data_IF_021230557883
#
_entry.id   IF_021230557883
#
_cell.length_a   1.000
_cell.length_b   1.000
_cell.length_c   1.000
_cell.angle_alpha   90.00
_cell.angle_beta   90.00
_cell.angle_gamma   90.00
#
_symmetry.space_group_name_H-M   'P 1'
#
loop_
_entity.id
_entity.type
_entity.pdbx_description
1 polymer ?
#
# COMPACT_ATOMS: atom_id res chain seq x y z
N UNK A 1 -38.66 3.07 41.73
CA UNK A 1 -38.38 1.87 40.90
C UNK A 1 -36.91 2.29 40.39
N UNK A 2 -36.19 1.54 41.02
CA UNK A 2 -34.64 1.69 41.11
C UNK A 2 -34.15 1.15 40.48
N UNK A 3 -32.87 1.55 40.45
CA UNK A 3 -32.20 1.58 38.57
C UNK A 3 -31.30 0.61 39.69
N UNK A 4 -31.14 -0.84 39.30
CA UNK A 4 -29.66 -1.61 40.21
C UNK A 4 -30.02 -2.86 39.40
N UNK A 5 -29.29 -4.25 39.17
CA UNK A 5 -29.05 -5.50 38.67
C UNK A 5 -28.86 -5.74 37.77
N UNK A 6 -27.69 -5.51 37.03
CA UNK A 6 -27.40 -6.78 36.01
C UNK A 6 -26.06 -6.78 36.30
N UNK A 7 -25.85 -7.81 37.61
CA UNK A 7 -24.29 -8.74 37.83
C UNK A 7 -24.25 -9.64 36.90
N UNK A 8 -23.42 -9.77 35.71
CA UNK A 8 -22.94 -10.24 34.98
C UNK A 8 -21.39 -10.53 34.71
N UNK A 9 -20.48 -10.63 36.22
CA UNK A 9 -19.21 -10.15 35.75
C UNK A 9 -18.38 -11.67 34.69
N UNK A 10 -18.09 -10.96 33.77
CA UNK A 10 -17.13 -11.41 32.74
C UNK A 10 -16.06 -10.60 33.33
N UNK A 11 -15.39 -11.08 34.13
CA UNK A 11 -14.05 -10.18 34.29
C UNK A 11 -13.16 -10.21 33.13
N UNK A 12 -13.22 -8.80 32.65
CA UNK A 12 -12.36 -8.42 31.77
C UNK A 12 -11.02 -8.51 32.00
N UNK A 13 -9.94 -9.86 32.12
CA UNK A 13 -8.43 -9.77 32.05
C UNK A 13 -7.66 -9.51 30.49
N UNK A 14 -6.86 -8.27 31.08
CA UNK A 14 -6.19 -8.07 29.94
C UNK A 14 -4.90 -8.67 29.47
N UNK A 15 -5.39 -9.46 28.08
CA UNK A 15 -4.24 -9.92 27.93
C UNK A 15 -2.84 -9.30 28.07
N UNK A 16 -1.92 -10.06 28.81
CA UNK A 16 -0.64 -9.30 28.84
C UNK A 16 0.00 -9.56 27.89
N UNK A 17 0.26 -8.51 27.51
CA UNK A 17 1.57 -7.97 26.33
C UNK A 17 2.72 -8.96 26.95
N UNK A 18 2.96 -10.11 26.39
CA UNK A 18 3.79 -10.65 26.12
C UNK A 18 5.00 -9.93 25.17
N UNK A 19 5.24 -8.99 25.45
CA UNK A 19 6.20 -8.19 25.20
C UNK A 19 7.58 -8.11 26.49
N UNK A 20 8.30 -8.75 25.84
CA UNK A 20 9.37 -8.63 27.65
C UNK A 20 10.37 -9.92 26.96
N UNK A 21 10.30 -10.91 26.48
CA UNK A 21 10.91 -11.90 25.99
C UNK A 21 10.14 -12.95 24.83
N UNK A 22 10.96 -12.11 23.70
CA UNK A 22 10.96 -13.00 22.23
C UNK A 22 11.55 -14.26 22.21
N UNK A 23 10.04 -15.12 22.62
CA UNK A 23 10.55 -16.76 22.13
C UNK A 23 10.81 -16.84 21.00
N UNK A 24 11.73 -17.87 20.81
CA UNK A 24 12.25 -18.19 19.15
C UNK A 24 11.55 -18.13 18.29
N UNK A 25 9.83 -18.15 18.49
CA UNK A 25 8.95 -18.30 17.64
C UNK A 25 9.21 -17.14 16.77
N UNK A 26 8.80 -16.06 17.99
CA UNK A 26 8.55 -14.81 17.39
C UNK A 26 10.18 -14.29 16.45
N UNK A 27 11.36 -14.80 16.50
CA UNK A 27 12.21 -14.12 15.97
C UNK A 27 12.10 -15.37 14.63
N UNK A 28 11.38 -16.03 14.52
CA UNK A 28 11.39 -16.83 13.39
C UNK A 28 10.29 -16.27 12.57
N UNK A 29 9.04 -15.74 13.11
CA UNK A 29 8.27 -14.93 12.27
C UNK A 29 8.59 -13.59 12.12
N UNK A 30 9.82 -13.24 12.76
CA UNK A 30 10.12 -11.81 12.37
C UNK A 30 10.83 -11.78 10.94
N UNK A 31 11.70 -13.01 11.01
CA UNK A 31 12.21 -13.53 9.54
C UNK A 31 11.65 -13.98 8.53
N UNK A 32 10.49 -14.89 8.89
CA UNK A 32 9.80 -15.11 7.48
C UNK A 32 8.11 -14.45 7.91
N UNK A 33 8.21 -13.72 7.53
CA UNK A 33 6.85 -13.12 7.44
C UNK A 33 5.61 -14.13 6.88
N UNK A 34 5.92 -14.82 5.23
CA UNK A 34 4.97 -15.52 4.81
C UNK A 34 4.34 -16.37 5.94
N UNK A 35 5.36 -17.18 6.64
CA UNK A 35 5.08 -18.00 8.40
C UNK A 35 4.21 -17.23 8.82
N UNK A 36 4.81 -15.70 9.24
CA UNK A 36 3.92 -15.26 10.48
C UNK A 36 2.43 -14.89 9.71
N UNK A 37 2.49 -14.60 8.51
CA UNK A 37 1.27 -14.81 8.00
C UNK A 37 -0.08 -15.84 7.65
N UNK A 38 0.62 -16.86 7.54
CA UNK A 38 0.00 -18.44 8.00
C UNK A 38 -0.83 -18.71 9.13
N UNK A 39 0.57 -18.77 9.90
CA UNK A 39 0.01 -19.34 11.38
C UNK A 39 -0.01 -18.21 12.35
N UNK A 40 -0.30 -17.09 12.06
CA UNK A 40 -0.47 -16.14 13.36
C UNK A 40 -1.82 -15.22 12.37
N UNK A 41 -2.00 -15.20 11.05
CA UNK A 41 -2.97 -14.43 11.19
C UNK A 41 -3.90 -15.16 10.23
N UNK A 42 -3.68 -16.27 9.91
CA UNK A 42 -5.03 -17.77 8.77
C UNK A 42 -4.66 -17.08 7.62
N UNK A 43 -3.84 -16.28 7.03
CA UNK A 43 -3.68 -15.80 5.41
C UNK A 43 -2.78 -16.68 4.91
N UNK A 44 -3.32 -17.35 3.55
CA UNK A 44 -2.75 -18.41 2.60
C UNK A 44 -2.27 -17.60 1.70
N UNK A 45 -1.24 -17.46 1.40
CA UNK A 45 -0.91 -15.98 0.22
C UNK A 45 -0.38 -17.25 -0.96
N UNK A 46 -0.89 -16.77 -1.92
CA UNK A 46 -0.42 -17.66 -3.24
C UNK A 46 1.20 -17.09 -3.61
N UNK A 47 1.75 -17.68 -4.24
CA UNK A 47 2.96 -17.69 -4.76
C UNK A 47 3.56 -16.39 -5.09
N UNK A 48 2.75 -15.28 -5.63
CA UNK A 48 2.91 -13.95 -6.08
C UNK A 48 2.59 -13.34 -4.94
N UNK A 49 1.94 -13.79 -4.11
CA UNK A 49 1.48 -12.80 -2.98
C UNK A 49 2.55 -13.28 -1.97
N UNK A 50 3.24 -13.72 -2.00
CA UNK A 50 4.70 -14.83 -1.29
C UNK A 50 5.96 -14.10 -1.35
N UNK A 51 5.83 -13.84 -2.41
CA UNK A 51 6.87 -12.89 -3.58
C UNK A 51 6.99 -11.46 -2.78
N UNK A 52 5.59 -11.03 -2.95
CA UNK A 52 5.75 -9.42 -2.66
C UNK A 52 5.68 -9.68 -0.82
N UNK A 53 5.58 -10.47 0.31
CA UNK A 53 5.33 -10.07 1.36
C UNK A 53 6.67 -10.00 1.59
N UNK A 54 7.84 -11.22 0.75
CA UNK A 54 9.39 -11.37 0.84
C UNK A 54 10.09 -10.06 0.57
N UNK A 55 9.12 -9.35 -0.44
CA UNK A 55 9.67 -8.05 -1.26
C UNK A 55 11.15 -7.21 -0.23
N UNK A 56 11.50 -6.60 -0.92
CA UNK A 56 12.80 -5.97 -0.36
C UNK A 56 12.33 -4.33 -0.09
N UNK A 57 13.14 -3.61 -0.08
CA UNK A 57 13.11 -2.05 0.39
C UNK A 57 12.69 -1.10 -1.12
N UNK A 58 12.34 -2.00 -2.07
CA UNK A 58 11.67 -0.96 -3.46
C UNK A 58 10.65 -2.11 -4.18
N UNK A 59 9.45 -1.98 -3.96
CA UNK A 59 8.52 -2.62 -4.73
C UNK A 59 7.39 -2.23 -5.19
N UNK A 60 7.34 -2.62 -6.13
CA UNK A 60 6.17 -1.85 -7.13
C UNK A 60 4.45 -2.88 -7.51
N UNK A 61 3.62 -3.27 -7.55
CA UNK A 61 2.50 -4.00 -8.01
C UNK A 61 1.54 -3.22 -8.71
N UNK A 62 1.54 -3.26 -10.13
CA UNK A 62 0.44 -3.18 -10.95
C UNK A 62 -0.16 -4.75 -11.12
N UNK A 63 -1.36 -4.39 -10.43
CA UNK A 63 -2.44 -5.79 -10.33
C UNK A 63 -3.89 -5.32 -10.70
N UNK A 64 -4.81 -6.38 -10.59
CA UNK A 64 -5.83 -6.02 -10.98
C UNK A 64 -6.67 -5.80 -9.85
N UNK A 65 -7.87 -5.27 -9.69
CA UNK A 65 -8.81 -5.23 -8.14
C UNK A 65 -8.63 -6.21 -8.20
N UNK A 66 -9.28 -6.85 -6.47
CA UNK A 66 -8.95 -8.09 -6.22
C UNK A 66 -7.92 -9.04 -6.27
N UNK A 67 -7.30 -9.20 -6.67
CA UNK A 67 -6.12 -9.51 -6.23
C UNK A 67 -5.33 -9.77 -5.06
N UNK A 68 -5.80 -8.61 -4.15
CA UNK A 68 -5.07 -8.73 -2.75
C UNK A 68 -3.97 -7.89 -2.50
N UNK A 69 -3.95 -6.96 -3.20
CA UNK A 69 -2.87 -6.17 -3.23
C UNK A 69 -2.94 -5.31 -1.66
N UNK A 70 -3.84 -4.92 -1.61
CA UNK A 70 -4.49 -3.93 -0.14
C UNK A 70 -3.92 -4.62 1.05
N UNK A 71 -4.45 -6.54 1.06
CA UNK A 71 -4.50 -7.25 1.91
C UNK A 71 -2.81 -7.36 2.33
N UNK A 72 -2.40 -8.33 1.44
CA UNK A 72 -0.59 -8.20 1.78
C UNK A 72 -0.04 -7.06 2.08
N UNK A 73 -0.10 -5.82 1.44
CA UNK A 73 0.59 -4.88 2.01
C UNK A 73 0.01 -4.29 2.96
N UNK A 74 -1.39 -4.86 3.91
CA UNK A 74 -1.50 -4.07 4.90
C UNK A 74 -0.76 -5.26 6.34
N UNK A 75 -0.46 -6.80 5.36
CA UNK A 75 0.20 -7.87 6.75
C UNK A 75 1.56 -7.61 6.60
N UNK A 76 2.45 -6.69 5.46
CA UNK A 76 3.81 -6.19 5.90
C UNK A 76 3.85 -5.06 6.48
N UNK A 77 2.92 -3.62 6.50
CA UNK A 77 2.37 -3.29 6.90
C UNK A 77 2.40 -3.07 8.99
N UNK A 78 1.38 -4.29 9.19
CA UNK A 78 1.35 -5.02 10.49
C UNK A 78 2.44 -5.23 10.37
N UNK A 79 3.09 -6.57 9.92
CA UNK A 79 4.44 -6.85 10.46
C UNK A 79 5.60 -5.96 10.65
N UNK A 80 5.96 -5.05 10.11
CA UNK A 80 7.18 -4.21 10.65
C UNK A 80 6.74 -3.63 11.96
N UNK A 81 5.40 -3.37 11.81
CA UNK A 81 5.09 -2.45 13.43
C UNK A 81 4.83 -3.03 14.23
N UNK A 82 4.45 -4.40 14.17
CA UNK A 82 4.81 -5.13 15.72
C UNK A 82 5.93 -6.03 16.20
N UNK A 83 6.56 -6.35 15.11
CA UNK A 83 8.19 -6.38 15.36
C UNK A 83 9.12 -5.26 16.03
N UNK A 84 9.07 -4.21 15.28
CA UNK A 84 9.90 -3.10 15.79
C UNK A 84 9.12 -1.78 15.93
N UNK A 85 8.88 -1.69 17.87
CA UNK A 85 8.44 -1.18 18.70
C UNK A 85 8.99 0.84 18.16
N UNK A 86 10.21 0.44 17.01
CA UNK A 86 10.15 2.13 16.72
C UNK A 86 9.52 2.70 15.17
N UNK A 87 9.37 1.36 14.57
CA UNK A 87 8.49 1.78 13.18
C UNK A 87 7.45 2.62 13.25
N UNK A 88 7.52 3.49 11.75
CA UNK A 88 7.04 4.20 11.65
C UNK A 88 6.38 3.82 10.63
N UNK A 89 5.06 3.25 10.02
CA UNK A 89 4.41 2.87 8.29
C UNK A 89 3.73 4.20 8.24
N UNK A 90 3.99 4.88 6.93
CA UNK A 90 3.20 5.91 6.63
C UNK A 90 2.42 4.85 5.31
N UNK A 91 0.96 5.19 5.06
CA UNK A 91 -0.38 5.13 4.08
C UNK A 91 -0.60 6.24 3.28
N UNK A 92 0.09 6.50 2.30
CA UNK A 92 -0.27 7.51 1.41
C UNK A 92 -1.41 7.18 0.34
N UNK A 93 -2.42 7.85 0.41
CA UNK A 93 -3.51 7.44 -0.24
C UNK A 93 -4.32 8.35 -1.02
N UNK A 94 -4.88 8.10 -2.18
CA UNK A 94 -5.35 9.60 -2.85
C UNK A 94 -6.75 10.20 -1.85
N UNK A 95 -7.30 9.40 -0.75
CA UNK A 95 -8.50 10.14 0.29
C UNK A 95 -8.61 9.91 1.78
N UNK A 96 -8.59 10.17 2.59
CA UNK A 96 -8.87 10.10 3.70
C UNK A 96 -9.57 8.15 3.90
N UNK A 97 -10.70 8.49 3.30
CA UNK A 97 -11.47 7.51 3.35
C UNK A 97 -10.38 6.06 2.54
N UNK A 98 -9.77 6.15 1.65
CA UNK A 98 -9.03 5.02 1.61
C UNK A 98 -7.71 5.15 2.29
N UNK A 99 -7.09 5.91 2.47
CA UNK A 99 -6.30 5.53 4.10
C UNK A 99 -6.81 4.87 5.30
N UNK A 100 -7.99 4.99 5.29
CA UNK A 100 -8.57 4.82 6.29
C UNK A 100 -9.34 3.47 6.17
N UNK A 101 -9.67 2.63 4.93
CA UNK A 101 -9.93 1.63 4.75
C UNK A 101 -8.71 0.74 4.89
N UNK A 102 -7.76 1.29 4.44
CA UNK A 102 -6.36 0.30 4.51
C UNK A 102 -5.93 0.04 6.36
N UNK A 103 -5.98 1.28 6.45
CA UNK A 103 -6.33 0.95 8.20
C UNK A 103 -7.17 0.04 8.92
N UNK A 104 -8.14 0.36 8.46
CA UNK A 104 -9.08 -1.12 8.72
C UNK A 104 -9.28 -2.61 8.58
N UNK A 105 -8.13 -2.57 7.72
CA UNK A 105 -7.72 -3.78 7.31
C UNK A 105 -6.51 -4.30 7.76
N UNK A 106 -5.89 -3.56 8.17
CA UNK A 106 -4.70 -3.60 9.30
C UNK A 106 -5.30 -4.24 10.77
N UNK A 107 -6.38 -3.28 11.02
CA UNK A 107 -6.80 -3.60 12.70
C UNK A 107 -7.61 -4.55 12.62
N UNK A 108 -8.08 -5.34 11.35
CA UNK A 108 -8.77 -6.64 10.95
C UNK A 108 -7.98 -8.06 11.69
N UNK A 109 -7.06 -7.65 10.91
CA UNK A 109 -5.54 -8.33 11.16
C UNK A 109 -4.70 -8.63 12.22
N UNK A 110 -4.68 -7.38 12.82
CA UNK A 110 -4.17 -7.15 14.43
C UNK A 110 -5.16 -8.16 15.02
N UNK A 111 -6.74 -8.22 14.93
CA UNK A 111 -7.45 -8.78 16.15
C UNK A 111 -7.19 -10.07 15.55
N UNK A 112 -6.49 -10.74 14.74
CA UNK A 112 -6.38 -12.48 14.44
C UNK A 112 -5.27 -12.38 15.66
N UNK A 113 -4.57 -11.47 15.90
CA UNK A 113 -3.37 -11.84 16.99
C UNK A 113 -3.57 -11.67 18.01
N UNK A 114 -4.95 -11.36 18.56
CA UNK A 114 -5.42 -11.55 19.87
C UNK A 114 -5.37 -9.77 20.46
N UNK A 115 -4.79 -8.77 19.72
CA UNK A 115 -4.57 -7.57 19.73
C UNK A 115 -5.79 -7.07 19.81
N UNK A 116 -6.64 -6.23 21.23
CA UNK A 116 -7.53 -5.70 21.20
C UNK A 116 -7.51 -4.20 20.52
N UNK A 117 -8.64 -3.96 20.95
CA UNK A 117 -8.97 -2.45 20.31
C UNK A 117 -7.92 -1.77 19.99
N UNK A 118 -7.34 -1.55 18.90
CA UNK A 118 -5.93 -0.75 18.76
C UNK A 118 -6.03 0.94 18.69
N UNK A 119 -5.74 1.83 19.55
CA UNK A 119 -5.79 3.03 19.34
C UNK A 119 -4.68 3.66 18.52
N UNK A 120 -5.53 4.96 18.35
CA UNK A 120 -4.20 5.66 17.52
C UNK A 120 -3.20 6.20 18.50
N UNK A 121 -2.50 6.94 17.67
CA UNK A 121 -0.61 7.43 18.31
C UNK A 121 -1.43 8.67 18.98
N UNK A 122 -2.68 9.05 19.10
CA UNK A 122 -2.29 10.23 19.40
C UNK A 122 -2.19 11.66 18.90
N UNK A 123 -1.38 11.59 17.90
CA UNK A 123 -0.68 13.14 17.01
C UNK A 123 -1.18 13.00 16.08
N UNK A 124 -1.48 11.86 14.97
CA UNK A 124 -1.94 11.66 13.91
C UNK A 124 -3.23 11.34 13.78
N UNK A 125 -4.45 11.63 12.88
CA UNK A 125 -5.58 10.76 12.51
C UNK A 125 -5.63 11.13 11.03
N UNK A 126 -5.95 9.91 10.55
CA UNK A 126 -6.19 8.44 10.84
C UNK A 126 -4.82 7.76 11.42
N UNK A 127 -4.76 6.83 12.25
CA UNK A 127 -3.46 6.44 12.67
C UNK A 127 -3.90 4.96 13.48
N UNK A 128 -3.03 4.19 13.89
CA UNK A 128 -3.09 2.85 14.63
C UNK A 128 -1.62 3.33 15.23
N UNK A 129 -1.53 2.70 17.04
CA UNK A 129 -0.24 2.17 17.44
C UNK A 129 -0.59 0.62 18.08
N UNK A 130 0.60 -0.08 17.78
CA UNK A 130 0.58 -1.13 18.48
C UNK A 130 1.07 -1.36 19.88
N UNK A 131 0.63 -2.57 20.75
CA UNK A 131 0.80 -2.53 21.91
C UNK A 131 2.51 -2.05 22.05
N UNK A 132 3.24 -2.91 21.44
CA UNK A 132 4.68 -2.63 21.40
C UNK A 132 5.55 -1.63 20.85
N UNK A 133 4.73 -0.26 20.75
CA UNK A 133 4.89 1.04 20.35
C UNK A 133 5.68 1.53 18.64
N UNK A 134 5.32 0.69 17.93
CA UNK A 134 5.16 0.84 16.38
C UNK A 134 4.26 1.44 16.13
N UNK A 135 4.17 2.26 14.69
CA UNK A 135 2.84 3.15 14.41
C UNK A 135 2.41 2.45 12.91
N UNK A 136 1.17 2.84 12.76
CA UNK A 136 0.86 2.84 11.35
C UNK A 136 0.03 3.99 11.04
N UNK A 137 0.04 5.42 10.16
CA UNK A 137 -0.24 6.50 10.11
C UNK A 137 -0.30 6.21 8.40
N UNK A 138 -2.41 6.65 8.39
CA UNK A 138 -2.91 7.17 7.50
C UNK A 138 -3.03 8.36 6.52
N UNK A 139 -2.31 9.02 5.46
CA UNK A 139 -2.14 10.23 4.87
C UNK A 139 -2.71 10.06 3.41
N UNK A 140 -4.11 11.18 3.84
CA UNK A 140 -4.85 11.56 2.50
C UNK A 140 -3.86 12.42 2.04
N UNK A 141 -4.36 12.14 0.39
CA UNK A 141 -3.61 12.95 -0.93
C UNK A 141 -3.43 14.05 -0.88
N UNK A 142 -3.54 14.97 0.33
CA UNK A 142 -2.79 16.35 0.25
C UNK A 142 -1.94 16.59 0.83
N UNK A 143 -0.87 17.95 0.04
CA UNK A 143 -0.11 17.82 0.54
C UNK A 143 0.32 18.51 1.70
N UNK A 144 -0.40 19.28 2.28
CA UNK A 144 -0.46 19.92 3.62
C UNK A 144 -0.35 18.98 4.62
N UNK A 145 -0.26 17.64 4.55
CA UNK A 145 -0.72 16.68 5.60
C UNK A 145 0.51 15.70 5.98
N UNK A 146 1.95 16.61 5.17
CA UNK A 146 3.69 15.60 4.79
C UNK A 146 4.40 16.38 5.48
N UNK A 147 4.87 17.11 6.63
CA UNK A 147 5.57 17.95 6.67
C UNK A 147 5.62 17.35 7.98
N UNK A 148 6.92 16.78 8.80
CA UNK A 148 7.05 16.30 10.10
C UNK A 148 7.53 15.10 10.43
N UNK A 149 7.77 13.99 9.19
CA UNK A 149 7.38 12.76 9.88
C UNK A 149 9.36 12.24 9.20
N UNK A 150 9.85 11.73 10.12
CA UNK A 150 11.32 11.19 10.15
C UNK A 150 11.28 9.62 10.80
N UNK A 151 12.05 9.11 10.64
CA UNK A 151 12.53 7.83 10.59
C UNK A 151 11.63 6.35 10.19
N UNK A 152 11.03 6.52 9.01
CA UNK A 152 9.87 6.32 8.36
C UNK A 152 10.73 4.53 8.11
N UNK A 153 10.32 3.90 8.65
CA UNK A 153 10.85 2.28 8.40
C UNK A 153 10.14 1.74 6.83
N UNK A 154 8.81 2.17 6.86
CA UNK A 154 8.19 1.24 5.44
C UNK A 154 6.87 2.52 4.81
N UNK A 155 7.27 3.29 3.55
CA UNK A 155 6.01 4.16 3.17
C UNK A 155 5.42 3.30 1.83
N UNK A 156 4.20 2.76 2.04
CA UNK A 156 3.53 2.53 1.23
C UNK A 156 2.45 3.39 0.68
N UNK A 157 2.40 3.58 -0.70
CA UNK A 157 0.99 4.15 -1.36
C UNK A 157 0.11 3.18 -1.92
N UNK A 158 -1.04 3.13 -1.54
CA UNK A 158 -2.23 2.57 -1.94
C UNK A 158 -2.68 3.35 -3.28
N UNK A 159 -3.35 2.77 -3.95
CA UNK A 159 -3.81 3.25 -5.00
C UNK A 159 -2.98 4.36 -5.66
N UNK A 160 -1.63 4.03 -5.85
CA UNK A 160 -0.40 4.83 -6.20
C UNK A 160 -0.63 5.83 -7.26
N UNK A 161 -1.11 5.20 -8.96
CA UNK A 161 -1.54 5.65 -9.92
C UNK A 161 -2.58 6.80 -9.86
N UNK A 162 -3.45 6.72 -8.41
CA UNK A 162 -4.22 8.19 -8.02
C UNK A 162 -3.75 9.39 -7.26
N UNK A 163 -2.52 8.40 -6.98
CA UNK A 163 -2.06 9.36 -5.57
C UNK A 163 -1.54 11.00 -6.80
N UNK A 164 -1.86 11.63 -5.71
CA UNK A 164 -0.73 13.14 -6.45
C UNK A 164 0.61 13.38 -6.21
N UNK A 165 1.39 13.62 -7.72
CA UNK A 165 2.87 13.36 -7.70
C UNK A 165 3.25 14.23 -6.71
N UNK A 166 3.00 15.34 -6.28
CA UNK A 166 3.81 16.28 -5.17
C UNK A 166 3.59 15.76 -3.62
N UNK A 167 2.73 14.72 -3.26
CA UNK A 167 2.48 13.99 -2.26
C UNK A 167 3.74 12.91 -2.46
N UNK A 168 3.94 12.19 -3.24
CA UNK A 168 5.26 11.50 -3.57
C UNK A 168 6.05 11.78 -3.17
N UNK A 169 6.28 13.20 -3.93
CA UNK A 169 7.35 14.40 -3.72
C UNK A 169 7.81 14.72 -2.77
N UNK A 170 6.88 15.19 -1.87
CA UNK A 170 6.78 15.49 -0.20
C UNK A 170 7.42 14.26 0.47
N UNK A 171 6.88 12.93 0.30
CA UNK A 171 7.13 12.21 1.39
C UNK A 171 8.21 10.68 0.81
N UNK A 172 8.74 11.26 -0.18
CA UNK A 172 9.75 9.81 -1.18
C UNK A 172 11.00 10.40 -0.23
N UNK A 173 11.50 11.58 -0.32
CA UNK A 173 12.70 12.23 0.44
C UNK A 173 12.61 11.58 2.04
N UNK A 174 11.98 11.65 2.79
CA UNK A 174 11.87 11.26 3.66
C UNK A 174 12.94 9.73 4.17
N UNK A 175 12.80 8.87 3.13
CA UNK A 175 13.34 7.82 3.34
C UNK A 175 14.93 7.83 3.21
N UNK A 176 15.19 8.65 2.60
CA UNK A 176 16.79 8.89 2.09
C UNK A 176 17.69 9.07 3.75
N UNK A 177 17.17 9.13 4.79
CA UNK A 177 17.48 9.12 5.96
C UNK A 177 17.31 8.10 6.38
N UNK A 178 15.97 7.61 6.76
CA UNK A 178 15.80 6.30 7.48
C UNK A 178 16.16 4.78 6.88
N UNK A 179 16.79 5.31 5.25
CA UNK A 179 16.92 3.99 4.19
C UNK A 179 16.06 2.86 4.50
N UNK A 180 14.43 3.09 4.39
CA UNK A 180 13.68 2.33 4.80
C UNK A 180 13.13 2.54 3.51
N UNK A 181 11.99 1.19 3.71
CA UNK A 181 10.99 0.46 2.07
C UNK A 181 9.62 1.64 1.65
N UNK A 182 10.23 1.92 0.47
CA UNK A 182 8.89 2.21 -0.68
C UNK A 182 8.31 1.53 -1.37
N UNK A 183 6.83 1.34 -1.21
CA UNK A 183 6.38 0.20 -1.48
C UNK A 183 5.48 1.27 -2.87
N UNK A 184 4.56 0.68 -3.68
CA UNK A 184 4.12 1.51 -4.42
C UNK A 184 2.72 0.36 -5.45
N UNK A 185 1.46 0.44 -4.81
CA UNK A 185 0.13 -0.35 -5.30
C UNK A 185 -0.47 0.11 -5.70
N UNK A 186 -1.24 -0.28 -7.16
CA UNK A 186 -2.25 0.16 -7.97
C UNK A 186 -2.52 -0.29 -9.13
N UNK A 187 -3.80 -0.31 -9.86
CA UNK A 187 -4.06 -0.36 -11.05
C UNK A 187 -3.48 0.61 -11.61
N UNK A 188 -3.28 0.13 -12.85
CA UNK A 188 -3.30 1.51 -13.86
C UNK A 188 -4.08 2.71 -14.27
N UNK A 189 -3.36 4.00 -14.24
CA UNK A 189 -4.07 4.80 -14.52
C UNK A 189 -3.78 5.90 -15.69
N UNK A 190 -3.94 5.26 -17.18
CA UNK A 190 -3.22 5.63 -18.00
C UNK A 190 -1.35 5.92 -17.81
N UNK A 191 -0.70 6.45 -18.76
CA UNK A 191 0.59 7.10 -18.90
C UNK A 191 0.65 8.23 -18.10
N UNK A 192 0.48 8.84 -16.87
CA UNK A 192 0.52 9.57 -15.98
C UNK A 192 1.28 9.22 -14.61
N UNK A 193 1.47 10.06 -13.86
CA UNK A 193 2.03 10.40 -12.90
C UNK A 193 3.31 9.69 -12.22
N UNK A 194 3.78 9.95 -11.46
CA UNK A 194 5.30 8.83 -10.80
C UNK A 194 5.07 7.54 -10.85
N UNK A 195 4.10 6.89 -10.11
CA UNK A 195 3.43 4.98 -10.43
C UNK A 195 4.09 4.88 -12.09
N UNK A 196 3.05 5.78 -13.33
CA UNK A 196 3.50 5.25 -14.52
C UNK A 196 4.86 5.47 -14.99
N UNK A 197 5.68 6.73 -14.13
CA UNK A 197 7.09 7.22 -14.92
C UNK A 197 8.06 6.16 -14.02
N UNK A 198 8.20 5.59 -12.90
CA UNK A 198 8.61 4.55 -11.89
C UNK A 198 8.33 3.42 -12.62
N UNK A 199 7.33 2.40 -13.16
CA UNK A 199 7.08 1.44 -13.88
C UNK A 199 7.42 1.42 -15.21
N UNK A 200 7.47 2.52 -15.79
CA UNK A 200 8.05 2.91 -17.65
C UNK A 200 9.50 2.73 -17.63
N UNK A 201 10.03 3.57 -16.34
CA UNK A 201 11.35 3.75 -16.62
C UNK A 201 11.77 1.80 -16.01
N UNK A 202 11.56 1.04 -15.60
CA UNK A 202 11.81 -0.05 -15.73
C UNK A 202 12.93 -0.70 -15.09
N UNK A 203 13.93 0.43 -14.56
CA UNK A 203 15.31 0.36 -13.91
C UNK A 203 15.32 0.49 -12.71
N UNK A 204 16.48 0.05 -11.91
CA UNK A 204 16.58 -0.20 -10.77
C UNK A 204 16.21 -0.91 -9.50
N UNK A 205 16.38 -0.64 -8.05
CA UNK A 205 16.34 -2.17 -7.42
C UNK A 205 14.97 -1.92 -7.20
N UNK A 206 13.67 -2.13 -7.98
CA UNK A 206 12.47 -2.36 -7.58
C UNK A 206 12.32 -3.68 -8.34
N UNK A 207 11.48 -4.19 -7.14
CA UNK A 207 10.86 -5.56 -7.42
C UNK A 207 9.53 -5.19 -8.15
N UNK A 208 9.34 -5.87 -9.50
CA UNK A 208 7.68 -5.72 -10.26
C UNK A 208 7.15 -6.60 -10.29
N UNK A 209 5.70 -6.40 -9.73
CA UNK A 209 4.57 -7.42 -9.86
C UNK A 209 3.75 -7.30 -10.82
N UNK A 210 3.67 -7.80 -12.08
CA UNK A 210 2.25 -7.64 -12.50
C UNK A 210 1.34 -8.62 -12.90
N UNK A 211 -0.09 -8.46 -12.07
CA UNK A 211 -1.02 -9.73 -12.01
C UNK A 211 -2.27 -9.39 -12.61
N UNK A 212 -2.65 -9.67 -14.51
CA UNK A 212 -3.40 -9.05 -14.56
C UNK A 212 -4.77 -10.11 -13.67
N UNK A 213 -6.07 -9.44 -13.98
CA UNK A 213 -7.50 -10.78 -13.41
C UNK A 213 -7.72 -12.05 -13.94
N UNK A 214 -6.63 -12.21 -15.77
CA UNK A 214 -6.68 -13.61 -16.16
C UNK A 214 -5.91 -14.57 -15.08
N UNK A 215 -4.59 -13.78 -14.90
CA UNK A 215 -3.77 -14.50 -13.90
C UNK A 215 -4.25 -14.86 -12.06
N UNK A 216 -5.26 -14.29 -12.19
CA UNK A 216 -5.58 -14.52 -11.13
C UNK A 216 -7.18 -15.56 -10.64
N UNK A 217 -6.51 -16.65 -10.32
CA UNK A 217 -7.36 -18.03 -10.06
C UNK A 217 -8.62 -17.64 -8.80
N UNK A 218 -8.83 -16.68 -8.41
CA UNK A 218 -9.85 -16.23 -7.77
C UNK A 218 -10.60 -15.57 -8.46
N UNK A 219 -10.61 -14.77 -9.43
CA UNK A 219 -11.34 -14.22 -10.50
C UNK A 219 -12.10 -15.40 -11.92
N UNK A 220 -13.27 -15.30 -11.89
CA UNK A 220 -13.84 -16.37 -12.61
C UNK A 220 -13.33 -16.15 -14.08
N UNK A 221 -13.52 -17.17 -15.30
CA UNK A 221 -13.03 -16.67 -16.28
C UNK A 221 -14.30 -16.20 -16.78
N UNK A 222 -15.58 -16.79 -16.78
CA UNK A 222 -17.23 -16.24 -16.80
C UNK A 222 -17.46 -14.59 -16.27
N UNK A 223 -17.00 -14.68 -15.23
CA UNK A 223 -17.01 -12.87 -15.10
C UNK A 223 -16.03 -12.18 -16.15
N UNK A 224 -15.28 -12.24 -16.58
CA UNK A 224 -14.06 -11.59 -17.04
C UNK A 224 -14.96 -11.60 -18.40
N UNK A 225 -15.57 -12.57 -18.92
CA UNK A 225 -16.13 -12.34 -20.66
C UNK A 225 -17.38 -11.61 -20.43
N UNK A 226 -18.17 -11.80 -18.97
CA UNK A 226 -19.22 -10.54 -19.32
C UNK A 226 -18.44 -9.13 -18.90
N UNK A 227 -17.82 -8.99 -18.24
CA UNK A 227 -16.96 -7.70 -17.88
C UNK A 227 -16.12 -7.51 -19.19
N UNK A 228 -15.69 -8.02 -20.27
CA UNK A 228 -15.40 -7.57 -21.34
C UNK A 228 -16.66 -7.09 -22.60
N UNK A 229 -17.73 -7.98 -22.19
CA UNK A 229 -19.20 -7.70 -23.34
C UNK A 229 -19.38 -6.09 -22.51
N UNK A 230 -19.52 -6.37 -21.23
CA UNK A 230 -20.28 -5.03 -20.79
C UNK A 230 -19.51 -3.70 -20.31
N UNK A 231 -18.31 -3.52 -20.61
CA UNK A 231 -17.27 -2.59 -20.42
C UNK A 231 -16.99 -2.07 -21.76
N UNK A 232 -16.63 -0.62 -21.87
CA UNK A 232 -15.89 -0.51 -23.08
C UNK A 232 -13.97 -1.09 -23.23
N UNK A 233 -13.71 -1.71 -23.90
CA UNK A 233 -12.29 -1.93 -24.11
C UNK A 233 -11.14 -1.95 -23.59
N UNK A 234 -11.26 -0.28 -23.47
CA UNK A 234 -10.23 0.49 -23.10
C UNK A 234 -10.18 0.33 -21.54
N UNK A 235 -11.56 0.57 -20.93
CA UNK A 235 -11.62 0.36 -19.45
C UNK A 235 -11.59 -1.32 -18.78
N UNK A 236 -12.50 -2.20 -20.01
CA UNK A 236 -11.59 -3.56 -19.17
C UNK A 236 -10.23 -3.56 -19.60
N UNK A 237 -9.46 -3.08 -20.79
CA UNK A 237 -7.80 -3.59 -20.37
C UNK A 237 -7.12 -2.93 -19.14
N UNK A 238 -7.10 -1.59 -19.06
CA UNK A 238 -6.79 -1.11 -18.03
C UNK A 238 -6.97 -1.60 -16.45
N UNK A 239 -8.58 -1.89 -15.80
CA UNK A 239 -9.38 -2.03 -14.85
C UNK A 239 -8.81 -3.95 -14.70
N UNK A 240 -8.84 -4.53 -15.59
CA UNK A 240 -8.22 -6.08 -16.02
C UNK A 240 -7.25 -6.53 -16.77
N UNK A 241 -6.41 -6.17 -17.23
CA UNK A 241 -5.47 -6.13 -18.08
C UNK A 241 -4.36 -5.83 -17.42
N UNK A 242 -4.15 -5.06 -16.38
CA UNK A 242 -3.39 -3.87 -15.77
C UNK A 242 -2.60 -3.18 -17.16
N UNK A 243 -3.03 -2.67 -18.27
CA UNK A 243 -2.43 -2.35 -19.30
C UNK A 243 -2.33 -0.59 -19.04
N UNK A 244 -1.27 0.59 -18.99
CA UNK A 244 -1.10 1.38 -19.03
C UNK A 244 -1.75 2.02 -20.76
N UNK A 245 -2.46 2.87 -20.68
CA UNK A 245 -2.66 3.07 -21.56
C UNK A 245 -2.76 4.79 -22.25
N UNK A 246 -2.65 5.37 -23.35
CA UNK A 246 -2.37 7.07 -23.56
C UNK A 246 -3.79 7.61 -23.36
N UNK A 247 -3.94 8.63 -23.12
CA UNK A 247 -4.96 9.47 -22.68
C UNK A 247 -5.92 9.43 -24.30
N UNK A 248 -7.23 9.24 -24.23
CA UNK A 248 -8.02 9.43 -25.12
C UNK A 248 -8.15 10.68 -25.64
N UNK A 249 -7.96 10.65 -27.20
CA UNK A 249 -8.16 11.62 -27.87
C UNK A 249 -6.36 12.05 -28.08
N UNK A 250 -5.33 11.56 -27.42
CA UNK A 250 -4.14 11.91 -27.69
C UNK A 250 -3.66 11.37 -29.70
N UNK A 251 -3.27 12.66 -30.33
CA UNK A 251 -2.92 12.58 -31.94
C UNK A 251 -1.04 12.51 -31.77
N UNK A 252 -0.74 12.66 -30.92
CA UNK A 252 0.86 12.33 -30.37
C UNK A 252 0.88 11.88 -29.12
N UNK A 253 2.05 10.80 -29.28
CA UNK A 253 2.30 9.73 -28.29
C UNK A 253 3.34 10.60 -27.41
N UNK A 254 3.49 10.45 -26.32
CA UNK A 254 4.24 11.06 -25.11
C UNK A 254 5.51 11.10 -26.03
N UNK A 255 6.19 9.85 -26.67
CA UNK A 255 7.62 10.44 -27.29
C UNK A 255 7.41 10.76 -28.32
N UNK A 256 6.55 10.84 -29.42
CA UNK A 256 6.28 12.17 -30.45
C UNK A 256 6.43 13.37 -29.69
N UNK A 257 5.96 14.02 -28.97
CA UNK A 257 5.75 15.56 -28.09
C UNK A 257 7.12 15.72 -27.69
N UNK A 258 7.98 14.79 -27.06
CA UNK A 258 9.18 14.79 -26.23
C UNK A 258 10.26 15.11 -27.30
N UNK A 259 10.21 14.49 -28.46
CA UNK A 259 10.95 14.67 -29.81
C UNK A 259 10.73 15.85 -30.51
N UNK A 260 9.69 16.60 -30.32
CA UNK A 260 9.01 17.74 -30.87
C UNK A 260 10.15 19.16 -30.00
N UNK A 261 10.29 19.16 -29.07
CA UNK A 261 11.32 19.81 -28.11
C UNK A 261 12.52 19.72 -28.06
N UNK A 262 13.04 20.89 -28.76
CA UNK A 262 14.47 20.94 -28.82
C UNK A 262 15.17 22.37 -28.27
N UNK A 263 16.22 22.55 -27.27
CA UNK A 263 16.64 23.05 -26.39
C UNK A 263 17.18 24.85 -27.32
N UNK A 264 17.73 23.83 -28.76
CA UNK A 264 18.56 24.61 -29.89
C UNK A 264 17.87 25.25 -30.89
N UNK A 265 16.96 26.10 -30.59
CA UNK A 265 15.86 27.05 -31.42
C UNK A 265 16.49 28.28 -31.48
N UNK A 266 17.48 28.75 -31.92
CA UNK A 266 18.27 30.29 -31.85
C UNK A 266 17.09 31.47 -31.23
N UNK A 267 17.25 32.10 -30.84
CA UNK A 267 15.88 33.00 -30.32
C UNK A 267 16.22 33.65 -31.39
N UNK A 268 14.60 34.23 -31.59
CA UNK A 268 14.24 35.73 -32.55
C UNK A 268 14.85 36.19 -32.05
N UNK A 269 15.80 37.10 -32.56
CA UNK A 269 16.32 38.52 -32.99
C UNK A 269 14.83 39.30 -33.80
N UNK A 270 14.37 39.84 -33.04
CA UNK A 270 13.06 41.27 -33.25
C UNK A 270 14.13 42.27 -33.22
N UNK A 271 13.88 42.53 -34.70
CA UNK A 271 14.07 43.78 -34.88
C UNK A 271 13.65 45.71 -34.19
#
# INVERSE_FOLDING_TARGET
>A
MSCDEWTGGAEWQPVTWVGGGAGAADEEYREDVVRFARERLGFEPDAQQEQVLRGGKRVMLCCSRQWGKTTVTAIKALHTAYFDPAALVLIGSPSLRQSTLFLRAVRGLAARLGLGKLRGDGENRPSLQLPGGGRIVGLPGNADTTVGFSNVTLLIFDEAARVPDEMFESLAPVLAVSGGGLWAISTPKGKRGFFWRIWARGDGDWMRIEAPATACARIPASFLEAARRDLPERRFRQEFLCEFLEPDGALFSAAAMSRAFHDDIPRLELW
#
